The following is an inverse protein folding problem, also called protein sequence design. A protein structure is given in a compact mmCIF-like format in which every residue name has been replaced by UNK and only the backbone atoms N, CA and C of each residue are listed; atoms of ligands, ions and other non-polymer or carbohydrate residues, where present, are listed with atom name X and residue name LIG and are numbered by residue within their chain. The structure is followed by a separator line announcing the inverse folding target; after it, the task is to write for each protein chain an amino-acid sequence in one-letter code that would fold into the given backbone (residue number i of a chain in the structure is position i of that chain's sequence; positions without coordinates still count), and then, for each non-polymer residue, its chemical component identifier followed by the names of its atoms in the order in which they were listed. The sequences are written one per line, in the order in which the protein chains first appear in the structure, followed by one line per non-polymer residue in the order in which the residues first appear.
data_IF_602455849165
#
_entry.id   IF_602455849165
#
_cell.length_a   1.000
_cell.length_b   1.000
_cell.length_c   1.000
_cell.angle_alpha   90.00
_cell.angle_beta   90.00
_cell.angle_gamma   90.00
#
_symmetry.space_group_name_H-M   'P 1'
#
loop_
_entity.id
_entity.type
_entity.pdbx_description
1 polymer ?
#
# COMPACT_ATOMS: atom_id res chain seq x y z
N UNK A 1 4.63 -15.53 7.82
CA UNK A 1 3.28 -14.91 6.89
C UNK A 1 2.66 -15.61 5.55
N UNK A 2 2.13 -15.12 5.44
CA UNK A 2 1.21 -15.59 4.41
C UNK A 2 0.61 -14.52 3.30
N UNK A 3 1.17 -14.53 1.88
CA UNK A 3 0.59 -13.37 1.02
C UNK A 3 0.16 -13.84 -0.20
N UNK A 4 -0.91 -13.05 -0.60
CA UNK A 4 -1.46 -13.71 -1.84
C UNK A 4 -1.37 -11.68 -2.74
N UNK A 5 -1.40 -11.76 -4.15
CA UNK A 5 -1.83 -10.55 -4.88
C UNK A 5 -2.62 -11.22 -6.04
N UNK A 6 -3.97 -10.29 -6.22
CA UNK A 6 -4.49 -10.87 -7.45
C UNK A 6 -4.53 -9.25 -8.06
N UNK A 7 -4.36 -9.28 -9.66
CA UNK A 7 -4.44 -8.21 -10.30
C UNK A 7 -5.02 -8.53 -12.12
N UNK A 8 -6.41 -7.29 -11.40
CA UNK A 8 -7.28 -7.30 -12.62
C UNK A 8 -6.73 -6.29 -14.19
N UNK A 9 -5.39 -7.09 -15.06
CA UNK A 9 -4.78 -6.18 -15.87
C UNK A 9 -3.70 -6.43 -16.13
N UNK A 10 -2.43 -6.03 -16.72
CA UNK A 10 -0.88 -5.88 -16.41
C UNK A 10 0.35 -5.46 -16.13
N UNK A 11 0.35 -5.98 -14.93
CA UNK A 11 1.61 -5.76 -14.05
C UNK A 11 2.60 -5.16 -15.15
N UNK A 12 2.78 -3.21 -14.88
CA UNK A 12 4.06 -2.74 -15.34
C UNK A 12 3.63 -2.52 -17.19
N UNK A 13 2.70 -2.55 -17.71
CA UNK A 13 1.82 -2.14 -19.18
C UNK A 13 1.71 -0.81 -19.58
N UNK A 14 2.57 0.01 -19.71
CA UNK A 14 2.14 1.56 -19.78
C UNK A 14 1.07 1.44 -20.82
N UNK A 15 1.00 0.60 -21.80
CA UNK A 15 -0.21 0.83 -22.76
C UNK A 15 -1.46 0.07 -22.22
N UNK A 16 -1.82 -0.69 -21.04
CA UNK A 16 -3.20 -0.85 -21.03
C UNK A 16 -3.96 0.23 -19.60
N UNK A 17 -4.41 -0.66 -19.80
CA UNK A 17 -5.63 0.31 -17.87
C UNK A 17 -5.86 -0.88 -17.36
N UNK A 18 -5.37 -0.94 -16.22
CA UNK A 18 -5.79 -2.05 -15.21
C UNK A 18 -6.89 -1.48 -14.26
N UNK A 19 -7.68 -2.54 -14.35
CA UNK A 19 -9.04 -2.53 -13.50
C UNK A 19 -8.66 -2.09 -11.70
N UNK A 20 -8.11 -2.74 -11.19
CA UNK A 20 -7.14 -2.81 -9.88
C UNK A 20 -6.44 -4.16 -9.47
N UNK A 21 -6.21 -3.84 -8.72
CA UNK A 21 -5.24 -4.96 -7.84
C UNK A 21 -5.76 -5.19 -6.18
N UNK A 22 -5.37 -6.56 -5.56
CA UNK A 22 -5.67 -7.17 -4.74
C UNK A 22 -4.66 -7.57 -3.96
N UNK A 23 -4.64 -7.35 -2.76
CA UNK A 23 -3.46 -7.60 -1.52
C UNK A 23 -3.60 -9.11 -0.32
N UNK A 24 -4.17 -9.53 -0.08
CA UNK A 24 -4.12 -10.41 0.80
C UNK A 24 -3.11 -11.27 1.69
N UNK A 25 -3.51 -10.83 3.31
CA UNK A 25 -1.97 -10.78 3.89
C UNK A 25 -3.14 -11.48 5.10
N UNK A 26 -2.09 -12.77 5.48
CA UNK A 26 -2.31 -13.45 6.80
C UNK A 26 -1.40 -13.12 7.35
N UNK A 27 -1.54 -12.45 8.90
CA UNK A 27 -0.72 -11.71 9.64
C UNK A 27 -0.78 -12.90 10.65
N UNK A 28 0.74 -13.52 11.43
CA UNK A 28 0.94 -14.55 11.86
C UNK A 28 0.65 -13.96 13.39
N UNK A 29 0.15 -14.51 14.44
CA UNK A 29 -0.53 -14.14 15.81
C UNK A 29 1.34 -13.55 16.44
N UNK A 30 2.46 -14.32 16.03
CA UNK A 30 3.96 -14.03 17.02
C UNK A 30 4.42 -13.15 16.21
N UNK A 31 3.92 -12.52 15.27
CA UNK A 31 4.23 -11.24 14.47
C UNK A 31 3.91 -10.15 15.18
N UNK A 32 2.80 -10.40 15.88
CA UNK A 32 2.00 -8.66 16.53
C UNK A 32 2.13 -9.35 17.99
N UNK A 33 2.81 -10.27 18.64
CA UNK A 33 3.13 -10.92 19.92
C UNK A 33 4.01 -10.28 20.83
N UNK A 34 5.05 -9.92 19.33
CA UNK A 34 6.21 -9.08 19.56
C UNK A 34 6.53 -7.74 20.19
N UNK A 35 5.56 -6.79 19.63
CA UNK A 35 5.33 -6.02 20.10
C UNK A 35 4.31 -4.67 20.37
N UNK A 36 3.47 -5.88 21.12
CA UNK A 36 2.10 -5.07 22.14
C UNK A 36 1.85 -6.14 23.33
N UNK A 37 1.95 -5.22 23.93
CA UNK A 37 1.66 -6.00 25.40
C UNK A 37 0.17 -6.65 25.40
N UNK A 38 0.46 -8.32 24.74
CA UNK A 38 -0.50 -9.08 25.37
C UNK A 38 -2.06 -8.71 24.49
N UNK A 39 -2.27 -8.26 22.84
CA UNK A 39 -3.48 -7.87 22.74
C UNK A 39 -4.44 -8.55 21.84
N UNK A 40 -4.10 -9.99 22.23
CA UNK A 40 -5.35 -10.98 21.76
C UNK A 40 -6.30 -12.03 22.70
N UNK A 41 -6.64 -10.92 23.53
CA UNK A 41 -7.15 -10.99 24.94
C UNK A 41 -8.59 -10.56 24.17
N UNK A 42 -9.73 -11.13 25.07
CA UNK A 42 -10.88 -10.69 24.85
C UNK A 42 -10.97 -9.36 25.62
N UNK A 43 -12.11 -8.58 24.61
CA UNK A 43 -11.53 -6.98 25.42
C UNK A 43 -10.52 -5.97 25.08
N UNK A 44 -9.49 -6.52 24.25
CA UNK A 44 -8.62 -5.70 23.66
C UNK A 44 -8.69 -5.49 22.31
N UNK A 45 -7.97 -4.39 21.65
CA UNK A 45 -8.40 -3.66 20.05
C UNK A 45 -6.70 -3.46 20.12
N UNK A 46 -6.40 -4.16 18.58
CA UNK A 46 -5.00 -3.90 17.70
C UNK A 46 -6.04 -2.15 17.09
N UNK A 47 -4.81 -1.14 17.19
CA UNK A 47 -5.27 0.04 16.30
C UNK A 47 -4.24 -0.01 14.69
N UNK A 48 -4.84 -0.49 13.98
CA UNK A 48 -4.32 -1.02 12.64
C UNK A 48 -4.94 0.78 11.67
N UNK A 49 -3.78 1.04 10.62
CA UNK A 49 -3.85 2.01 10.03
C UNK A 49 -3.35 1.21 8.76
N UNK A 50 -3.87 1.70 7.31
CA UNK A 50 -3.54 1.54 6.50
C UNK A 50 -2.79 2.71 5.40
N UNK A 51 -1.76 2.61 5.08
CA UNK A 51 -1.21 4.02 4.06
C UNK A 51 -0.79 3.30 2.63
N UNK A 52 -1.17 4.01 1.48
CA UNK A 52 -0.97 3.54 0.16
C UNK A 52 0.07 4.26 -0.40
N UNK A 53 1.09 4.46 -1.02
CA UNK A 53 1.87 5.39 -1.55
C UNK A 53 2.19 5.53 -2.71
N UNK A 54 1.72 6.17 -3.75
CA UNK A 54 1.73 5.75 -5.03
C UNK A 54 2.43 7.09 -6.01
N UNK A 55 3.84 6.83 -6.24
CA UNK A 55 4.55 7.38 -7.53
C UNK A 55 3.76 7.84 -8.44
N UNK A 56 4.00 9.05 -8.78
CA UNK A 56 4.04 9.66 -10.19
C UNK A 56 4.87 9.26 -11.11
N UNK A 57 5.05 8.64 -11.78
CA UNK A 57 6.00 8.50 -13.34
C UNK A 57 5.38 9.12 -14.40
N UNK A 58 6.86 9.09 -15.03
CA UNK A 58 6.82 9.47 -16.89
C UNK A 58 8.00 8.42 -17.45
N UNK A 59 7.41 8.02 -18.65
CA UNK A 59 7.94 6.96 -19.59
C UNK A 59 9.45 7.97 -20.52
N UNK A 60 10.19 7.24 -20.36
CA UNK A 60 11.33 7.74 -21.65
C UNK A 60 11.15 7.38 -23.22
N UNK A 61 11.63 7.93 -24.07
CA UNK A 61 11.40 7.34 -25.44
C UNK A 61 11.26 6.20 -26.02
N UNK A 62 12.11 5.04 -24.68
CA UNK A 62 12.63 3.63 -24.87
C UNK A 62 11.50 2.79 -23.93
N UNK A 63 10.45 3.51 -23.13
CA UNK A 63 9.60 2.83 -22.58
C UNK A 63 9.97 2.84 -21.07
N UNK A 64 11.24 3.05 -20.52
CA UNK A 64 11.72 3.01 -19.36
C UNK A 64 10.85 4.16 -18.00
N UNK A 65 10.50 3.31 -17.06
CA UNK A 65 9.70 4.50 -15.84
C UNK A 65 10.73 4.91 -15.41
N UNK A 66 10.75 6.28 -15.28
CA UNK A 66 11.18 7.27 -14.03
C UNK A 66 10.10 8.26 -13.26
N UNK A 67 10.75 8.41 -11.72
CA UNK A 67 9.75 8.97 -11.14
C UNK A 67 9.60 10.74 -11.63
N UNK A 68 8.58 11.01 -11.97
CA UNK A 68 7.90 12.51 -12.27
C UNK A 68 8.73 13.45 -11.70
N UNK A 69 9.61 14.12 -11.71
CA UNK A 69 10.12 15.44 -11.43
C UNK A 69 9.06 16.59 -11.90
N UNK A 70 8.57 17.13 -10.38
CA UNK A 70 8.15 18.30 -10.26
C UNK A 70 8.64 19.64 -11.06
N UNK A 71 8.17 20.71 -10.55
CA UNK A 71 8.61 22.39 -11.56
C UNK A 71 9.83 22.55 -10.23
N UNK A 72 9.81 21.72 -9.01
CA UNK A 72 10.70 21.98 -7.77
C UNK A 72 11.19 20.79 -7.96
N UNK A 73 12.55 20.25 -7.21
CA UNK A 73 13.32 19.57 -7.19
C UNK A 73 12.73 18.68 -6.21
N UNK A 74 11.83 19.09 -5.94
CA UNK A 74 10.84 18.18 -4.49
C UNK A 74 9.79 16.72 -5.76
N UNK A 75 10.31 15.58 -5.17
CA UNK A 75 9.30 14.54 -6.05
C UNK A 75 8.59 14.36 -4.63
N UNK A 76 7.04 14.00 -4.57
CA UNK A 76 6.33 13.95 -3.53
C UNK A 76 5.52 12.87 -4.26
N UNK A 77 5.41 11.70 -3.42
CA UNK A 77 4.22 10.40 -3.84
C UNK A 77 2.89 11.14 -3.27
N UNK A 78 2.21 10.57 -4.39
CA UNK A 78 0.62 10.38 -3.89
C UNK A 78 0.75 9.64 -2.49
N UNK A 79 0.03 10.00 -1.48
CA UNK A 79 -0.30 9.29 -0.47
C UNK A 79 -2.14 9.37 -0.47
N UNK A 80 -2.45 8.37 0.32
CA UNK A 80 -3.86 8.04 0.76
C UNK A 80 -4.16 7.12 2.00
N UNK A 81 -4.59 7.90 2.74
CA UNK A 81 -4.76 7.24 4.53
C UNK A 81 -6.17 6.65 4.19
N UNK A 82 -6.47 5.37 4.73
CA UNK A 82 -7.76 5.29 4.92
C UNK A 82 -8.13 4.86 6.73
N UNK A 83 -8.48 6.08 7.42
CA UNK A 83 -8.55 5.79 8.37
C UNK A 83 -10.14 5.53 8.98
N UNK A 84 -10.58 4.95 9.66
CA UNK A 84 -11.93 4.59 10.43
C UNK A 84 -11.80 5.60 11.16
N UNK A 85 -13.00 6.71 11.33
CA UNK A 85 -13.66 7.71 12.22
C UNK A 85 -13.58 7.06 13.64
N UNK A 86 -12.53 7.32 14.22
CA UNK A 86 -12.51 7.64 15.86
C UNK A 86 -13.95 7.87 16.37
N UNK A 87 -14.98 7.16 16.43
CA UNK A 87 -16.19 7.57 17.56
C UNK A 87 -15.59 7.66 18.65
N UNK A 88 -16.23 9.05 18.84
CA UNK A 88 -16.25 9.98 20.41
C UNK A 88 -16.87 8.40 21.33
#
# INVERSE_FOLDING_TARGET
MKLATHCEGKINDPNGTDKGWSVEMAIPREAIASEFDNYLKSGRWLRINFSRVEWQYELDANGRYSRKKGKTANTSPKTTGCGLPADR
#
